data_IF_175249423100
#
_entry.id   IF_175249423100
#
_cell.length_a   1.000
_cell.length_b   1.000
_cell.length_c   1.000
_cell.angle_alpha   90.00
_cell.angle_beta   90.00
_cell.angle_gamma   90.00
#
_symmetry.space_group_name_H-M   'P 1'
#
loop_
_entity.id
_entity.type
_entity.pdbx_description
1 polymer ?
#
# COMPACT_ATOMS: atom_id res chain seq x y z
N UNK A 1 -7.74 -2.09 27.00
CA UNK A 1 -6.28 -2.41 26.89
C UNK A 1 -5.86 -2.28 25.53
N UNK A 2 -5.74 -0.48 24.61
CA UNK A 2 -5.39 -1.31 22.80
C UNK A 2 -3.85 -1.18 23.08
N UNK A 3 -3.60 -2.77 23.07
CA UNK A 3 -1.92 -2.94 22.88
C UNK A 3 -1.71 -3.72 21.51
N UNK A 4 -2.05 -2.93 20.72
CA UNK A 4 -2.01 -2.79 19.18
C UNK A 4 -0.51 -2.41 18.13
N UNK A 5 0.28 -1.23 19.20
CA UNK A 5 0.67 -0.52 18.66
C UNK A 5 2.53 -1.05 18.24
N UNK A 6 2.94 -2.00 18.79
CA UNK A 6 3.90 -2.26 19.38
C UNK A 6 4.99 -2.75 18.28
N UNK A 7 4.19 -2.97 16.80
CA UNK A 7 5.14 -3.32 16.17
C UNK A 7 5.28 -2.64 14.46
N UNK A 8 4.89 -1.36 14.35
CA UNK A 8 5.41 -0.74 13.69
C UNK A 8 6.82 -0.32 13.14
N UNK A 9 7.49 -1.53 12.44
CA UNK A 9 8.55 -1.19 12.02
C UNK A 9 8.83 -0.22 10.69
N UNK A 10 9.00 0.86 10.64
CA UNK A 10 9.50 1.80 9.58
C UNK A 10 10.95 1.73 9.12
N UNK A 11 10.41 1.12 7.11
CA UNK A 11 11.59 0.48 6.76
C UNK A 11 12.40 1.81 6.21
N UNK A 12 13.59 2.26 7.14
CA UNK A 12 14.57 3.52 6.32
C UNK A 12 15.28 3.09 5.66
N UNK A 13 14.83 2.94 4.51
CA UNK A 13 15.55 3.30 3.05
C UNK A 13 17.26 3.85 3.45
N UNK A 14 18.25 2.88 3.64
CA UNK A 14 19.45 3.29 3.74
C UNK A 14 20.34 3.64 2.27
N UNK A 15 20.58 5.01 2.04
CA UNK A 15 21.00 5.02 0.88
C UNK A 15 22.10 3.93 0.35
N UNK A 16 23.04 3.39 1.06
CA UNK A 16 23.57 2.50 0.63
C UNK A 16 22.91 0.91 0.23
N UNK A 17 21.80 0.52 0.59
CA UNK A 17 21.15 -0.78 0.43
C UNK A 17 20.70 -0.49 -1.01
N UNK A 18 20.77 -1.66 -1.41
CA UNK A 18 19.94 -2.18 -2.76
C UNK A 18 18.80 -2.43 -2.78
N UNK A 19 18.56 -1.81 -4.13
CA UNK A 19 16.59 -1.05 -4.95
C UNK A 19 15.69 -1.15 -3.45
N UNK A 20 15.37 -0.63 -2.93
CA UNK A 20 14.27 -0.68 -1.68
C UNK A 20 13.23 -1.83 -1.53
N UNK A 21 12.88 -2.65 -2.80
CA UNK A 21 11.99 -3.43 -3.15
C UNK A 21 12.15 -4.56 -3.56
N UNK A 22 12.72 -5.11 -2.46
CA UNK A 22 13.48 -6.87 -3.25
C UNK A 22 11.41 -7.49 -3.51
N UNK A 23 11.40 -8.57 -4.31
CA UNK A 23 10.43 -9.69 -4.81
C UNK A 23 10.23 -9.89 -3.46
N UNK A 24 9.36 -9.75 -2.93
CA UNK A 24 8.37 -10.92 -1.76
C UNK A 24 8.74 -10.24 -0.72
N UNK A 25 9.33 -8.91 -0.34
CA UNK A 25 9.30 -8.28 0.42
C UNK A 25 8.10 -7.72 1.32
N UNK A 26 7.57 -7.42 0.53
CA UNK A 26 5.64 -6.85 0.54
C UNK A 26 4.78 -7.81 -0.29
N UNK A 27 3.61 -7.36 0.49
CA UNK A 27 2.28 -8.19 0.00
C UNK A 27 1.60 -7.33 -0.61
N UNK A 28 1.61 -5.84 -0.54
CA UNK A 28 0.91 -4.95 -0.91
C UNK A 28 1.28 -3.43 -1.08
N UNK A 29 1.04 -2.42 -1.87
CA UNK A 29 1.79 -1.44 -1.95
C UNK A 29 0.43 -0.09 -1.23
N UNK A 30 0.60 0.10 -0.42
CA UNK A 30 -0.45 1.47 -0.02
C UNK A 30 0.03 2.62 -0.41
N UNK A 31 -0.53 3.39 -1.70
CA UNK A 31 0.25 5.04 -2.21
C UNK A 31 -1.49 5.65 -2.77
N UNK A 32 -0.64 6.69 -2.85
CA UNK A 32 -1.83 7.72 -3.82
C UNK A 32 -1.28 8.08 -4.61
N UNK A 33 -2.00 8.97 -5.36
CA UNK A 33 -1.25 9.83 -6.63
C UNK A 33 -0.66 10.90 -6.51
N UNK A 34 0.36 10.74 -5.64
CA UNK A 34 1.86 11.11 -5.62
C UNK A 34 3.15 10.03 -5.71
N UNK A 35 2.72 8.97 -6.04
CA UNK A 35 3.41 7.47 -6.16
C UNK A 35 4.73 8.26 -7.43
N UNK A 36 5.64 7.58 -7.42
CA UNK A 36 6.45 7.77 -8.25
C UNK A 36 5.85 6.84 -9.51
N UNK A 37 6.20 6.77 -10.82
CA UNK A 37 5.86 6.07 -11.91
C UNK A 37 6.60 4.50 -11.53
N UNK A 38 7.79 4.77 -11.21
CA UNK A 38 8.97 3.94 -11.11
C UNK A 38 8.22 2.31 -10.42
N UNK A 39 7.73 3.15 -9.07
CA UNK A 39 7.42 2.50 -8.05
C UNK A 39 6.03 1.56 -8.44
N UNK A 40 5.20 2.16 -9.14
CA UNK A 40 4.00 1.70 -9.55
C UNK A 40 4.10 0.78 -10.59
N UNK A 41 5.39 1.10 -11.56
CA UNK A 41 5.64 -0.11 -12.53
C UNK A 41 6.48 -1.01 -11.98
N UNK A 42 7.19 -0.97 -10.76
CA UNK A 42 7.83 -2.16 -10.05
C UNK A 42 6.78 -3.04 -9.27
N UNK A 43 6.09 -2.39 -8.85
CA UNK A 43 4.77 -3.31 -7.85
C UNK A 43 3.63 -4.15 -9.32
N UNK A 44 3.65 -3.27 -10.52
CA UNK A 44 2.86 -4.16 -11.20
C UNK A 44 3.50 -5.54 -11.99
N UNK A 45 5.39 -5.42 -11.90
CA UNK A 45 5.87 -6.21 -12.17
C UNK A 45 6.49 -7.43 -11.14
N UNK A 46 5.85 -7.31 -9.99
CA UNK A 46 6.05 -7.93 -9.05
C UNK A 46 4.69 -8.70 -8.48
N UNK A 47 3.45 -8.29 -9.42
CA UNK A 47 2.01 -8.45 -9.07
C UNK A 47 1.63 -7.90 -7.85
N UNK A 48 2.32 -6.90 -7.08
CA UNK A 48 1.73 -6.05 -6.09
C UNK A 48 0.64 -5.29 -6.31
N UNK A 49 -0.15 -5.77 -5.66
CA UNK A 49 -1.40 -4.86 -5.47
C UNK A 49 -1.18 -3.88 -4.92
N UNK A 50 -1.64 -2.52 -5.64
CA UNK A 50 -1.59 -0.99 -5.46
C UNK A 50 -2.86 -0.60 -4.70
N UNK A 51 -3.38 -0.20 -3.65
CA UNK A 51 -4.47 0.24 -2.97
C UNK A 51 -4.06 1.56 -3.00
N UNK A 52 -5.38 3.05 -2.34
CA UNK A 52 -5.33 3.51 -1.67
C UNK A 52 -5.26 3.71 -0.12
N UNK A 53 -5.10 4.56 0.43
CA UNK A 53 -5.28 4.44 2.08
C UNK A 53 -6.84 4.17 2.78
N UNK A 54 -7.87 4.55 1.69
CA UNK A 54 -8.76 4.48 2.28
C UNK A 54 -9.62 3.07 2.08
N UNK A 55 -8.66 2.46 1.30
CA UNK A 55 -8.96 0.28 1.60
C UNK A 55 -8.25 0.33 3.07
N UNK A 56 -6.92 0.69 2.87
CA UNK A 56 -6.64 0.25 4.48
C UNK A 56 -7.61 0.81 5.69
N UNK A 57 -7.78 1.94 5.54
CA UNK A 57 -9.42 2.96 6.75
C UNK A 57 -9.85 1.85 7.05
N UNK A 58 -10.88 1.07 5.71
CA UNK A 58 -12.20 0.62 5.91
C UNK A 58 -11.75 -1.27 6.31
N UNK A 59 -10.37 -1.44 5.68
CA UNK A 59 -10.13 -2.98 6.14
C UNK A 59 -9.87 -2.56 7.92
N UNK A 60 -9.36 -1.88 8.36
CA UNK A 60 -9.79 -1.57 9.80
C UNK A 60 -10.78 -1.00 10.40
N UNK A 61 -11.64 -0.59 9.81
CA UNK A 61 -13.22 -0.75 10.22
C UNK A 61 -14.12 -1.62 10.41
N UNK A 62 -14.16 -2.51 9.07
CA UNK A 62 -14.69 -3.73 9.02
C UNK A 62 -14.28 -4.72 10.20
N UNK A 63 -12.81 -4.62 10.41
CA UNK A 63 -11.90 -5.63 10.73
C UNK A 63 -11.19 -6.56 10.20
N UNK A 64 -11.51 -6.45 9.05
CA UNK A 64 -11.21 -7.85 8.16
C UNK A 64 -10.09 -7.71 7.35
N UNK A 65 -9.47 -8.36 6.10
CA UNK A 65 -9.06 -7.56 4.99
C UNK A 65 -9.62 -7.60 3.82
N UNK A 66 -10.25 -6.11 3.13
CA UNK A 66 -11.21 -6.34 2.37
C UNK A 66 -10.75 -6.62 0.61
N UNK A 67 -11.37 -7.15 -0.04
CA UNK A 67 -10.58 -7.17 -1.56
C UNK A 67 -10.62 -5.95 -2.31
N UNK A 68 -9.28 -5.71 -2.79
CA UNK A 68 -8.71 -4.63 -3.24
C UNK A 68 -9.50 -3.98 -4.30
N UNK A 69 -10.18 -4.78 -5.04
CA UNK A 69 -10.71 -4.01 -6.02
C UNK A 69 -12.26 -4.11 -5.69
N UNK A 70 -13.06 -4.14 -4.63
CA UNK A 70 -13.61 -4.02 -4.78
C UNK A 70 -15.03 -2.92 -4.80
N UNK A 71 -14.25 -1.94 -4.10
CA UNK A 71 -14.89 -0.33 -4.39
C UNK A 71 -13.75 0.38 -4.97
N UNK A 72 -14.17 1.65 -6.14
CA UNK A 72 -13.74 2.71 -6.82
C UNK A 72 -12.75 2.90 -5.99
N UNK A 73 -13.14 3.58 -5.05
CA UNK A 73 -11.97 4.32 -3.62
C UNK A 73 -10.76 3.40 -3.66
N UNK A 74 -10.68 2.29 -3.69
CA UNK A 74 -9.55 1.24 -3.24
C UNK A 74 -8.56 1.68 -4.14
N UNK A 75 -8.80 1.95 -5.75
CA UNK A 75 -7.38 1.95 -6.28
C UNK A 75 -6.99 3.17 -6.19
N UNK A 76 -5.32 3.45 -5.76
CA UNK A 76 -4.67 4.56 -5.52
C UNK A 76 -4.37 5.98 -6.18
N UNK A 77 -5.06 5.30 -7.24
CA UNK A 77 -5.02 6.69 -8.48
C UNK A 77 -6.80 7.35 -8.48
N UNK A 78 -7.76 6.66 -7.60
CA UNK A 78 -8.99 7.28 -7.37
C UNK A 78 -9.32 8.69 -7.27
N UNK A 79 -9.70 9.29 -8.59
CA UNK A 79 -10.51 11.00 -8.02
C UNK A 79 -12.04 10.71 -8.32
N UNK A 80 -12.31 11.55 -7.17
CA UNK A 80 -13.92 12.04 -7.12
C UNK A 80 -14.61 12.47 -7.99
N UNK A 81 -15.58 12.49 -8.58
CA UNK A 81 -16.07 12.75 -9.85
C UNK A 81 -16.19 14.55 -9.57
N UNK A 82 -16.60 15.09 -10.48
CA UNK A 82 -16.87 16.52 -10.55
C UNK A 82 -18.17 16.71 -9.78
#
# INVERSE_FOLDING_TARGET
MMGGASSVRQYKVDPDSPPAISVGMFDLLVTDRSCPESVLKCAAALELPAVSPEWLIQSLIVGEQLAYDSQPQYRHDYTPPP
#
